data_IF_751132372669
#
_entry.id   IF_751132372669
#
_cell.length_a   1.000
_cell.length_b   1.000
_cell.length_c   1.000
_cell.angle_alpha   90.00
_cell.angle_beta   90.00
_cell.angle_gamma   90.00
#
_symmetry.space_group_name_H-M   'P 1'
#
loop_
_entity.id
_entity.type
_entity.pdbx_description
1 polymer ?
#
# COMPACT_ATOMS: atom_id res chain seq x y z
N UNK A 1 1.10 20.61 -11.88
CA UNK A 1 1.78 21.46 -10.86
C UNK A 1 1.45 22.80 -11.42
N UNK A 2 1.51 24.05 -10.36
CA UNK A 2 1.61 25.27 -10.03
C UNK A 2 2.74 25.93 -10.73
N UNK A 3 3.45 25.52 -10.80
CA UNK A 3 4.78 25.92 -12.24
C UNK A 3 4.49 25.67 -13.39
N UNK A 4 3.53 24.72 -13.85
CA UNK A 4 3.38 24.80 -15.41
C UNK A 4 2.38 25.66 -15.62
N UNK A 5 1.22 26.12 -14.67
CA UNK A 5 -0.05 26.77 -14.54
C UNK A 5 0.25 28.53 -14.27
N UNK A 6 1.41 28.69 -13.54
CA UNK A 6 1.47 29.95 -13.56
C UNK A 6 2.94 30.65 -13.55
N UNK A 7 3.35 30.44 -14.74
CA UNK A 7 5.36 30.78 -15.16
C UNK A 7 5.26 31.90 -14.33
N UNK A 8 4.93 33.11 -14.43
CA UNK A 8 5.34 34.30 -14.47
C UNK A 8 5.58 34.50 -12.85
N UNK A 9 5.40 33.28 -11.57
CA UNK A 9 5.63 33.09 -10.54
C UNK A 9 6.56 32.24 -10.14
N UNK A 10 6.42 31.10 -11.03
CA UNK A 10 7.05 29.88 -10.78
C UNK A 10 7.74 29.83 -12.13
N UNK A 11 8.65 30.51 -12.69
CA UNK A 11 9.72 30.59 -13.87
C UNK A 11 10.25 28.80 -13.29
N UNK A 12 9.58 27.80 -13.89
CA UNK A 12 10.31 26.23 -14.05
C UNK A 12 10.56 26.09 -12.33
N UNK A 13 10.79 24.50 -12.81
CA UNK A 13 11.21 23.85 -11.15
C UNK A 13 12.55 24.32 -10.31
N UNK A 14 12.54 24.35 -9.38
CA UNK A 14 13.79 24.78 -8.21
C UNK A 14 13.95 23.57 -7.70
N UNK A 15 15.12 23.63 -7.42
CA UNK A 15 15.56 22.44 -6.45
C UNK A 15 15.25 23.24 -4.70
N UNK A 16 14.78 22.28 -4.03
CA UNK A 16 14.69 22.71 -2.48
C UNK A 16 15.85 22.92 -2.05
N UNK A 17 15.79 24.41 -1.31
CA UNK A 17 17.45 24.44 -0.06
C UNK A 17 16.45 24.13 1.15
N UNK A 18 17.40 24.20 2.08
CA UNK A 18 17.46 24.36 3.61
C UNK A 18 18.59 25.47 4.05
N UNK A 19 17.74 26.45 5.20
CA UNK A 19 18.60 27.54 5.74
C UNK A 19 17.54 27.32 6.63
N UNK A 20 18.07 27.72 8.21
CA UNK A 20 17.18 27.17 9.48
C UNK A 20 16.24 28.71 9.38
N UNK A 21 15.29 28.78 9.81
CA UNK A 21 14.15 27.43 9.81
C UNK A 21 13.22 27.28 9.03
N UNK A 22 14.00 27.73 7.77
CA UNK A 22 13.01 26.92 5.93
C UNK A 22 13.48 26.41 5.53
N UNK A 23 12.28 25.71 4.81
CA UNK A 23 13.03 25.13 3.54
C UNK A 23 12.28 25.72 3.08
N UNK A 24 13.16 25.99 1.75
CA UNK A 24 12.41 27.07 0.51
C UNK A 24 13.33 26.75 -0.85
N UNK A 25 12.54 27.21 -2.10
CA UNK A 25 12.85 27.42 -3.45
C UNK A 25 13.64 28.91 -3.59
N UNK A 26 14.32 29.36 -4.30
CA UNK A 26 14.63 30.41 -5.06
C UNK A 26 14.64 30.54 -6.58
N UNK A 27 13.81 31.67 -6.62
CA UNK A 27 13.11 31.97 -8.23
C UNK A 27 14.31 32.99 -8.73
N UNK A 28 15.39 32.87 -9.59
CA UNK A 28 16.39 33.81 -9.45
C UNK A 28 15.88 35.03 -10.95
N UNK A 29 15.11 34.61 -11.47
CA UNK A 29 14.49 35.36 -12.30
C UNK A 29 13.02 36.42 -11.87
N UNK A 30 12.44 35.98 -11.07
CA UNK A 30 11.57 36.82 -10.06
C UNK A 30 12.06 37.55 -8.59
N UNK A 31 13.00 36.78 -8.36
CA UNK A 31 13.80 36.95 -7.33
C UNK A 31 13.51 36.71 -5.85
N UNK A 32 12.26 35.20 -6.23
CA UNK A 32 11.77 35.45 -5.21
C UNK A 32 11.97 33.94 -4.56
N UNK A 33 11.65 34.28 -2.66
CA UNK A 33 12.12 33.36 -2.33
C UNK A 33 10.81 32.77 -2.18
N UNK A 34 10.23 31.65 -2.14
CA UNK A 34 8.71 30.49 -1.18
C UNK A 34 9.53 29.60 -0.09
N UNK A 35 9.29 29.53 1.07
CA UNK A 35 9.65 28.90 2.20
C UNK A 35 8.68 28.25 2.95
N UNK A 36 9.08 27.36 3.42
CA UNK A 36 8.07 26.09 4.56
C UNK A 36 8.58 26.55 6.01
N UNK A 37 8.46 27.05 7.24
CA UNK A 37 8.60 26.73 8.57
C UNK A 37 8.95 25.66 8.49
N UNK A 38 10.09 24.69 8.94
CA UNK A 38 10.29 23.77 9.50
C UNK A 38 11.06 23.33 10.81
N UNK A 39 11.27 24.45 11.22
CA UNK A 39 11.59 24.98 13.08
C UNK A 39 10.60 25.65 13.57
N UNK A 40 10.04 25.88 14.13
CA UNK A 40 9.34 26.78 15.35
C UNK A 40 10.45 27.92 15.47
N UNK A 41 10.54 29.35 15.67
CA UNK A 41 11.04 30.41 16.92
C UNK A 41 9.91 31.53 16.92
N UNK A 42 10.59 32.46 17.74
CA UNK A 42 9.82 33.70 18.34
C UNK A 42 9.26 34.73 17.15
N UNK A 43 9.64 34.64 15.34
CA UNK A 43 9.32 35.25 14.70
C UNK A 43 8.52 34.10 13.57
N UNK A 44 8.48 32.83 13.71
CA UNK A 44 8.41 32.10 12.40
C UNK A 44 7.13 31.12 12.67
N UNK A 45 6.28 30.90 12.58
CA UNK A 45 5.47 29.98 12.63
C UNK A 45 5.54 28.53 11.99
N UNK A 46 5.70 27.35 12.93
CA UNK A 46 5.80 25.76 11.88
C UNK A 46 4.31 25.53 11.37
N UNK A 47 5.17 25.34 10.17
CA UNK A 47 3.91 24.91 8.84
C UNK A 47 3.86 25.54 8.15
N UNK A 48 4.02 26.91 8.63
CA UNK A 48 3.54 28.55 7.64
C UNK A 48 3.98 28.63 6.32
N UNK A 49 3.86 29.04 5.36
CA UNK A 49 4.24 29.46 4.08
C UNK A 49 4.75 31.21 4.13
N UNK A 50 5.89 30.99 3.99
CA UNK A 50 6.16 32.33 3.54
C UNK A 50 7.65 32.98 2.38
N UNK A 51 6.86 34.29 1.40
CA UNK A 51 7.38 34.67 0.78
C UNK A 51 8.19 35.82 0.55
N UNK A 52 9.49 35.81 0.55
CA UNK A 52 10.11 37.16 0.00
C UNK A 52 10.52 37.59 -1.33
N UNK A 53 10.82 39.02 -1.47
CA UNK A 53 11.15 39.24 -2.76
C UNK A 53 10.03 39.90 -3.51
N UNK A 54 10.07 40.23 -5.09
CA UNK A 54 8.94 40.59 -5.95
C UNK A 54 7.94 41.17 -5.29
N UNK A 55 8.71 42.35 -4.17
CA UNK A 55 7.24 43.16 -3.41
C UNK A 55 6.49 42.68 -2.33
N UNK A 56 6.63 41.64 -1.86
CA UNK A 56 5.81 40.84 -0.73
C UNK A 56 7.45 40.21 0.07
N UNK A 57 7.50 40.88 1.22
CA UNK A 57 8.67 41.04 1.92
C UNK A 57 9.97 41.14 1.61
N UNK A 58 10.57 40.76 2.88
CA UNK A 58 12.14 40.70 2.33
C UNK A 58 12.65 39.56 3.06
N UNK A 59 13.91 39.21 2.52
CA UNK A 59 14.30 37.92 3.66
C UNK A 59 14.81 38.61 4.87
N UNK A 60 14.68 39.63 5.30
CA UNK A 60 14.88 39.64 7.52
C UNK A 60 13.64 39.77 7.34
N UNK A 61 12.48 40.46 6.54
CA UNK A 61 10.57 40.36 6.98
C UNK A 61 10.23 39.61 5.95
N UNK A 62 10.14 38.41 5.88
CA UNK A 62 9.38 37.64 4.81
C UNK A 62 7.60 37.69 5.32
N UNK A 63 6.81 37.88 4.20
CA UNK A 63 5.54 38.06 4.35
C UNK A 63 5.13 36.65 4.91
N UNK A 64 4.51 36.32 5.67
CA UNK A 64 3.79 35.26 5.99
C UNK A 64 2.38 35.15 5.19
N UNK A 65 2.04 34.26 4.51
CA UNK A 65 0.90 33.73 3.76
C UNK A 65 0.13 32.57 3.92
N UNK A 66 0.43 31.89 5.33
CA UNK A 66 -0.43 31.44 6.54
C UNK A 66 0.23 30.53 6.06
N UNK A 67 -0.66 29.09 7.37
CA UNK A 67 -0.60 27.26 7.07
C UNK A 67 -0.32 26.96 6.13
N UNK A 68 0.51 26.67 5.58
CA UNK A 68 0.87 25.18 4.80
C UNK A 68 -0.72 24.34 4.35
N UNK A 69 -1.26 24.06 5.38
CA UNK A 69 -2.87 23.41 5.29
C UNK A 69 -3.59 24.25 4.22
N UNK A 70 -3.60 25.16 4.28
CA UNK A 70 -4.47 26.23 3.31
C UNK A 70 -4.04 26.76 1.89
N UNK A 71 -3.28 25.95 1.83
CA UNK A 71 -2.57 25.76 0.62
C UNK A 71 -2.38 24.34 0.03
N UNK A 72 -2.22 22.97 0.70
CA UNK A 72 -2.67 21.93 0.30
C UNK A 72 -2.93 20.88 1.30
N UNK A 73 -3.94 20.00 0.73
CA UNK A 73 -4.11 19.24 1.74
C UNK A 73 -3.28 17.78 2.07
N UNK A 74 -2.49 18.01 3.37
CA UNK A 74 -1.46 16.73 3.75
C UNK A 74 -1.87 15.08 3.52
N UNK A 75 -1.63 14.32 3.07
CA UNK A 75 -1.87 13.01 3.14
C UNK A 75 -2.12 12.66 4.76
N UNK A 76 -3.28 11.97 4.84
CA UNK A 76 -4.05 11.02 5.66
C UNK A 76 -3.02 9.72 6.01
N UNK A 77 -1.47 9.64 6.06
CA UNK A 77 -0.73 8.66 6.22
C UNK A 77 -1.24 7.36 7.10
N UNK A 78 -1.31 6.46 6.72
CA UNK A 78 -1.26 5.05 7.59
C UNK A 78 -0.34 4.80 8.70
N UNK A 79 0.42 5.85 9.89
CA UNK A 79 1.48 5.60 10.49
C UNK A 79 2.34 5.43 9.86
N UNK A 80 3.70 4.23 10.69
CA UNK A 80 4.90 3.73 10.60
C UNK A 80 5.67 4.19 10.57
N UNK A 81 7.06 3.60 10.47
CA UNK A 81 8.28 4.63 10.23
C UNK A 81 8.30 4.78 8.83
N UNK A 82 9.35 5.91 8.94
CA UNK A 82 9.98 6.19 8.24
C UNK A 82 11.50 5.48 7.83
N UNK A 83 11.90 5.24 6.24
CA UNK A 83 13.28 4.62 6.29
C UNK A 83 13.63 4.98 4.99
N UNK A 84 14.86 4.79 4.58
CA UNK A 84 15.41 4.66 3.09
C UNK A 84 14.18 4.09 2.28
N UNK A 85 14.08 5.00 1.58
CA UNK A 85 13.48 4.28 0.18
C UNK A 85 14.32 3.37 -0.66
N UNK A 86 13.36 2.27 -0.81
CA UNK A 86 14.29 1.46 -2.20
C UNK A 86 14.87 1.53 -3.28
N UNK A 87 15.76 1.29 -4.45
CA UNK A 87 16.29 1.74 -5.17
C UNK A 87 16.38 0.59 -6.62
N UNK A 88 15.56 1.24 -7.60
CA UNK A 88 15.17 -0.04 -8.65
C UNK A 88 16.19 0.76 -9.54
N UNK A 89 17.12 0.03 -10.00
CA UNK A 89 17.89 0.34 -11.39
C UNK A 89 18.41 2.29 -10.86
N UNK A 90 19.21 1.88 -9.76
CA UNK A 90 19.73 3.27 -9.55
C UNK A 90 18.84 4.48 -9.31
N UNK A 91 17.56 4.39 -9.38
CA UNK A 91 16.18 5.48 -9.00
C UNK A 91 15.83 4.62 -7.97
N UNK A 92 16.03 5.81 -6.89
CA UNK A 92 15.04 5.72 -5.74
C UNK A 92 13.53 6.10 -5.93
N UNK A 93 12.71 5.08 -5.56
CA UNK A 93 11.49 5.23 -5.03
C UNK A 93 11.02 6.21 -4.05
N UNK A 94 9.61 6.93 -4.26
CA UNK A 94 9.51 8.23 -3.52
C UNK A 94 8.71 8.01 -2.63
N UNK A 95 9.41 7.95 -1.09
CA UNK A 95 8.69 7.90 -0.11
C UNK A 95 7.42 9.30 0.40
N UNK A 96 6.56 8.94 0.15
CA UNK A 96 5.02 9.67 -0.01
C UNK A 96 4.22 9.44 1.47
N UNK A 97 4.33 8.21 2.52
CA UNK A 97 4.37 7.96 3.49
C UNK A 97 5.40 7.42 4.01
N UNK A 98 4.92 7.44 5.51
CA UNK A 98 5.97 6.54 6.00
C UNK A 98 5.53 4.93 6.07
N UNK A 99 6.78 4.09 5.44
CA UNK A 99 5.98 2.53 4.93
C UNK A 99 5.36 2.63 3.59
N UNK A 100 4.96 3.86 2.78
CA UNK A 100 4.76 3.54 1.87
C UNK A 100 5.79 4.63 0.50
N UNK A 101 6.32 3.76 -0.51
CA UNK A 101 6.89 4.21 -1.39
C UNK A 101 6.84 3.94 -2.63
N UNK A 102 6.67 4.69 -3.76
CA UNK A 102 5.83 5.18 -4.93
C UNK A 102 6.96 4.98 -6.03
N UNK A 103 7.01 4.39 -7.05
CA UNK A 103 7.68 4.51 -8.44
C UNK A 103 7.55 6.40 -9.20
N UNK A 104 8.38 6.73 -8.97
CA UNK A 104 8.63 8.06 -9.79
C UNK A 104 7.80 8.21 -10.91
N UNK A 105 7.23 7.18 -11.83
CA UNK A 105 6.52 7.17 -12.54
C UNK A 105 5.45 6.96 -12.43
N UNK A 106 4.79 6.80 -11.14
CA UNK A 106 3.13 7.12 -10.98
C UNK A 106 3.15 8.63 -10.19
N UNK A 107 1.62 8.87 -11.52
CA UNK A 107 0.91 10.45 -11.43
C UNK A 107 0.34 10.88 -9.94
N UNK A 108 1.17 12.09 -9.97
CA UNK A 108 0.79 12.44 -8.42
C UNK A 108 -0.57 12.86 -8.30
N UNK A 109 -1.26 12.84 -9.21
CA UNK A 109 -3.01 12.95 -8.51
C UNK A 109 -3.60 11.89 -8.56
N UNK A 110 -2.63 10.52 -8.76
CA UNK A 110 -3.22 9.42 -7.78
C UNK A 110 -2.84 9.15 -6.38
N UNK A 111 -1.56 9.62 -5.74
CA UNK A 111 -1.24 9.31 -5.03
C UNK A 111 -2.34 9.84 -3.47
N UNK A 112 -3.20 11.00 -3.53
CA UNK A 112 -4.31 10.50 -2.46
C UNK A 112 -5.22 9.63 -2.53
N UNK A 113 -5.54 9.12 -3.38
CA UNK A 113 -6.36 8.01 -3.74
C UNK A 113 -5.73 6.37 -3.33
N UNK A 114 -4.57 6.40 -4.02
CA UNK A 114 -3.57 5.38 -3.00
C UNK A 114 -3.65 5.08 -1.45
N UNK A 115 -3.25 6.42 -0.62
CA UNK A 115 -3.48 6.12 0.64
C UNK A 115 -4.68 6.35 1.22
N UNK A 116 -5.94 6.70 0.19
CA UNK A 116 -6.89 6.62 1.12
C UNK A 116 -7.41 5.17 0.95
N UNK A 117 -7.01 4.81 -0.34
CA UNK A 117 -7.38 3.25 -0.77
C UNK A 117 -6.57 2.28 0.27
N UNK A 118 -5.51 2.79 0.94
CA UNK A 118 -4.52 1.94 2.09
C UNK A 118 -5.25 2.32 3.27
N UNK A 119 -5.65 3.68 3.73
CA UNK A 119 -6.42 3.57 5.32
C UNK A 119 -8.08 3.12 4.97
N UNK A 120 -8.46 3.04 3.74
CA UNK A 120 -9.91 1.73 3.92
C UNK A 120 -9.40 0.42 3.71
N UNK A 121 -8.38 -0.41 3.40
CA UNK A 121 -8.12 -1.56 3.09
C UNK A 121 -7.60 -1.59 4.82
N UNK A 122 -6.61 -0.96 5.43
CA UNK A 122 -6.67 -1.32 7.06
C UNK A 122 -8.17 -1.25 7.89
N UNK A 123 -9.08 -0.42 7.52
CA UNK A 123 -10.37 -0.19 8.04
C UNK A 123 -11.17 -1.79 8.14
N UNK A 124 -11.16 -2.46 6.51
CA UNK A 124 -11.83 -3.82 5.72
C UNK A 124 -11.20 -4.66 6.58
N UNK A 125 -9.76 -4.60 6.74
CA UNK A 125 -9.16 -5.84 7.26
C UNK A 125 -9.34 -6.14 8.95
N UNK A 126 -9.43 -4.89 9.77
CA UNK A 126 -9.73 -4.68 11.03
C UNK A 126 -11.14 -5.14 11.37
N UNK A 127 -12.21 -4.71 10.81
CA UNK A 127 -13.46 -5.41 10.71
C UNK A 127 -13.55 -7.12 10.52
N UNK A 128 -12.98 -7.82 9.85
CA UNK A 128 -12.43 -8.92 9.51
C UNK A 128 -11.90 -9.93 10.94
N UNK A 129 -10.66 -9.12 11.13
CA UNK A 129 -9.76 -9.91 12.12
C UNK A 129 -9.76 -9.12 13.70
N UNK A 130 -10.57 -7.97 13.45
CA UNK A 130 -10.54 -7.19 14.70
C UNK A 130 -9.24 -6.29 15.01
N UNK A 131 -8.42 -5.89 16.04
CA UNK A 131 -7.30 -5.49 16.39
C UNK A 131 -6.34 -6.25 15.52
N UNK A 132 -5.63 -5.73 14.39
CA UNK A 132 -4.30 -6.19 13.97
C UNK A 132 -3.40 -6.87 14.56
N UNK A 133 -2.66 -7.73 13.95
CA UNK A 133 -1.38 -8.25 14.96
C UNK A 133 -0.20 -7.96 14.20
N UNK A 134 -0.39 -7.43 12.40
CA UNK A 134 0.36 -6.99 12.35
C UNK A 134 0.88 -5.53 12.56
N UNK A 135 2.11 -4.77 12.19
CA UNK A 135 2.53 -3.18 11.90
C UNK A 135 2.26 -3.26 10.62
N UNK A 136 2.14 -2.29 10.40
CA UNK A 136 1.75 -1.45 9.04
C UNK A 136 2.99 -2.00 8.15
N UNK A 137 2.94 -3.01 6.93
CA UNK A 137 3.77 -3.36 6.01
C UNK A 137 4.17 -2.38 5.35
N UNK A 138 5.80 -2.74 5.01
CA UNK A 138 6.27 -1.83 3.67
C UNK A 138 5.28 -1.54 2.18
N UNK A 139 4.71 -0.96 1.95
CA UNK A 139 3.58 -0.86 0.21
C UNK A 139 4.73 0.12 -0.38
N UNK A 140 5.08 -0.56 -1.63
CA UNK A 140 5.58 -0.25 -3.06
C UNK A 140 4.70 -0.66 -3.94
N UNK A 141 4.56 0.92 -4.41
CA UNK A 141 3.36 0.86 -5.55
C UNK A 141 4.32 1.18 -6.86
N UNK A 142 4.82 0.09 -7.72
CA UNK A 142 4.82 0.23 -8.88
C UNK A 142 4.03 0.61 -10.01
N UNK A 143 5.11 1.35 -11.31
CA UNK A 143 3.76 1.48 -12.29
C UNK A 143 4.68 1.53 -13.12
N UNK A 144 6.29 1.91 -13.60
CA UNK A 144 7.08 1.43 -14.52
C UNK A 144 7.28 -0.27 -14.46
N UNK A 145 7.22 -0.76 -16.00
CA UNK A 145 7.89 -2.61 -16.23
C UNK A 145 9.29 -2.60 -15.20
N UNK A 146 9.99 -1.60 -15.29
CA UNK A 146 11.36 -1.71 -14.21
C UNK A 146 10.66 -1.68 -13.01
N UNK A 147 10.55 -1.32 -12.48
CA UNK A 147 9.92 -1.80 -10.93
C UNK A 147 9.18 -3.27 -10.57
N UNK A 148 8.06 -2.99 -11.32
CA UNK A 148 7.12 -4.38 -11.77
C UNK A 148 8.41 -5.62 -11.59
N UNK A 149 8.90 -5.34 -12.56
CA UNK A 149 10.00 -6.91 -12.86
C UNK A 149 10.87 -7.12 -11.58
N UNK A 150 11.14 -5.82 -11.20
CA UNK A 150 12.68 -5.99 -9.70
C UNK A 150 11.44 -6.30 -8.51
N UNK A 151 10.19 -6.36 -8.25
CA UNK A 151 9.98 -6.34 -6.67
C UNK A 151 9.11 -7.64 -7.12
N UNK A 152 8.28 -7.98 -8.59
CA UNK A 152 7.51 -8.93 -8.44
C UNK A 152 7.35 -10.03 -9.81
N UNK A 153 9.15 -9.52 -10.58
CA UNK A 153 9.44 -10.62 -11.43
C UNK A 153 8.17 -10.69 -12.75
N UNK A 154 8.52 -10.90 -13.48
CA UNK A 154 8.43 -11.14 -14.69
C UNK A 154 6.51 -11.24 -15.05
N UNK A 155 5.91 -11.71 -14.00
CA UNK A 155 4.26 -12.14 -13.95
C UNK A 155 4.03 -10.80 -13.56
N UNK A 156 4.57 -10.18 -13.22
CA UNK A 156 4.13 -8.87 -12.33
C UNK A 156 3.08 -8.89 -11.65
N UNK A 157 2.86 -9.89 -10.90
CA UNK A 157 1.45 -10.25 -10.13
C UNK A 157 1.81 -9.55 -8.60
N UNK A 158 1.00 -8.84 -8.27
CA UNK A 158 1.01 -8.18 -6.72
C UNK A 158 1.49 -9.16 -5.89
N UNK A 159 2.44 -8.85 -4.84
CA UNK A 159 3.14 -9.64 -3.77
C UNK A 159 3.19 -9.35 -2.50
N UNK A 160 3.36 -10.17 -1.67
CA UNK A 160 3.71 -9.87 -0.24
C UNK A 160 5.21 -10.40 -0.30
N UNK A 161 6.36 -9.98 -0.28
CA UNK A 161 7.29 -10.23 0.48
C UNK A 161 7.80 -10.09 1.63
N UNK A 162 8.44 -11.58 2.14
CA UNK A 162 8.60 -11.80 3.58
C UNK A 162 10.07 -11.27 4.66
N UNK A 163 9.59 -11.09 5.45
CA UNK A 163 11.34 -10.51 6.11
C UNK A 163 12.34 -10.72 5.68
N UNK A 164 13.41 -10.51 5.13
CA UNK A 164 14.90 -11.10 4.65
C UNK A 164 15.12 -11.62 3.54
N UNK A 165 13.36 -11.88 2.58
CA UNK A 165 13.12 -12.35 1.35
C UNK A 165 13.99 -10.85 0.16
N UNK A 166 15.17 -11.36 -1.04
CA UNK A 166 15.22 -10.71 -2.18
C UNK A 166 14.64 -10.44 -2.93
N UNK A 167 14.35 -9.24 -3.48
CA UNK A 167 14.08 -8.82 -4.61
C UNK A 167 15.80 -7.92 -5.59
N UNK A 168 15.90 -8.69 -6.47
CA UNK A 168 17.29 -8.19 -6.65
C UNK A 168 18.20 -7.64 -5.96
N UNK A 169 18.98 -6.62 -5.03
CA UNK A 169 19.27 -6.16 -4.09
C UNK A 169 18.79 -5.33 -2.91
N UNK A 170 17.31 -5.68 -3.64
CA UNK A 170 16.10 -5.13 -2.33
C UNK A 170 16.03 -6.76 -1.40
N UNK A 171 16.55 -5.86 -0.05
CA UNK A 171 16.13 -7.19 1.06
C UNK A 171 15.19 -6.69 1.76
N UNK A 172 14.07 -7.46 1.48
CA UNK A 172 12.84 -6.75 2.73
C UNK A 172 12.89 -7.09 4.08
N UNK A 173 13.11 -5.59 4.64
CA UNK A 173 13.09 -5.31 5.98
C UNK A 173 12.24 -5.68 7.06
N UNK A 174 11.11 -6.14 6.51
CA UNK A 174 9.71 -6.51 7.22
C UNK A 174 8.98 -6.74 6.11
N UNK A 175 7.77 -7.28 6.54
CA UNK A 175 6.46 -7.73 5.59
C UNK A 175 6.31 -6.54 4.01
N UNK A 176 6.08 -6.56 3.00
CA UNK A 176 6.30 -5.98 2.09
C UNK A 176 5.56 -5.99 1.36
N UNK A 177 4.59 -5.40 1.03
CA UNK A 177 3.40 -5.66 0.17
C UNK A 177 3.93 -5.06 -1.56
N UNK A 178 3.60 -5.52 -2.12
CA UNK A 178 4.22 -4.93 -3.97
C UNK A 178 2.87 -4.91 -4.70
N UNK A 179 2.70 -3.37 -4.87
CA UNK A 179 1.80 -3.66 -6.06
C UNK A 179 1.52 -2.95 -7.52
N UNK A 180 1.67 -3.90 -8.40
CA UNK A 180 1.94 -3.56 -9.90
C UNK A 180 1.49 -2.43 -10.53
N UNK A 181 0.53 -2.04 -10.16
CA UNK A 181 -0.50 -0.82 -10.86
C UNK A 181 -0.55 0.15 -9.29
N UNK A 182 -0.84 1.46 -9.95
CA UNK A 182 -0.83 2.51 -9.63
C UNK A 182 -2.59 2.54 -9.42
N UNK A 183 -3.33 2.33 -10.76
CA UNK A 183 -4.43 2.63 -10.90
C UNK A 183 -5.20 1.87 -10.00
N UNK A 184 -4.71 0.45 -9.86
CA UNK A 184 -5.44 -0.56 -9.04
C UNK A 184 -5.06 -0.37 -8.11
N UNK A 185 -4.12 0.15 -7.53
CA UNK A 185 -4.03 0.49 -5.96
C UNK A 185 -4.79 1.58 -5.38
N UNK A 186 -5.35 1.90 -5.90
CA UNK A 186 -6.64 3.18 -6.10
C UNK A 186 -7.44 2.66 -5.44
N UNK A 187 -8.06 1.20 -5.69
CA UNK A 187 -9.45 0.68 -5.14
C UNK A 187 -8.63 -0.55 -4.28
N UNK A 188 -9.77 -0.33 -2.70
CA UNK A 188 -8.89 -0.63 -1.58
C UNK A 188 -9.73 -1.89 -1.70
N UNK A 189 -10.24 -2.79 -2.47
CA UNK A 189 -10.30 -3.95 -2.58
C UNK A 189 -8.97 -5.06 -2.79
N UNK A 190 -8.11 -4.28 -3.56
CA UNK A 190 -6.91 -5.26 -4.11
C UNK A 190 -6.35 -4.86 -2.96
N UNK A 191 -5.71 -3.79 -1.82
CA UNK A 191 -5.12 -3.55 -0.98
C UNK A 191 -5.66 -4.44 0.25
N UNK A 192 -6.93 -4.86 0.43
CA UNK A 192 -7.57 -5.43 1.65
C UNK A 192 -6.91 -6.87 0.99
N UNK A 193 -7.08 -7.23 0.03
CA UNK A 193 -6.90 -8.87 -0.69
C UNK A 193 -5.58 -8.58 0.44
N UNK A 194 -4.31 -8.16 -0.41
CA UNK A 194 -3.17 -8.06 -0.19
C UNK A 194 -2.76 -7.85 1.50
N UNK A 195 -3.65 -6.82 2.20
CA UNK A 195 -2.87 -7.06 3.40
C UNK A 195 -3.36 -8.03 4.35
N UNK A 196 -4.61 -9.28 3.40
CA UNK A 196 -4.88 -10.40 4.32
C UNK A 196 -4.25 -11.06 4.57
N UNK A 197 -2.80 -11.10 3.34
CA UNK A 197 -1.84 -11.87 3.53
C UNK A 197 -0.85 -11.44 4.57
N UNK A 198 -0.72 -10.35 4.57
CA UNK A 198 0.14 -9.87 5.97
C UNK A 198 -0.25 -10.08 7.44
N UNK A 199 -1.28 -9.98 7.15
CA UNK A 199 -1.86 -10.26 8.65
C UNK A 199 -1.97 -11.83 8.96
N UNK A 200 -2.36 -12.70 7.92
CA UNK A 200 -2.55 -13.87 8.41
C UNK A 200 -1.40 -14.69 8.60
N UNK A 201 0.03 -14.18 7.86
CA UNK A 201 1.26 -14.64 8.07
C UNK A 201 1.74 -14.51 9.33
N UNK A 202 1.33 -12.94 9.63
CA UNK A 202 1.10 -12.61 12.06
C UNK A 202 1.04 -13.69 12.50
N UNK A 203 -0.31 -14.08 12.47
CA UNK A 203 -1.00 -14.91 12.71
C UNK A 203 -0.70 -16.03 12.90
N UNK A 204 -0.14 -16.41 11.91
CA UNK A 204 0.22 -18.54 11.93
C UNK A 204 2.03 -18.44 12.54
N UNK A 205 2.66 -17.53 12.44
CA UNK A 205 3.81 -16.98 12.58
C UNK A 205 4.83 -18.40 12.09
N UNK A 206 4.48 -18.46 10.65
CA UNK A 206 5.35 -19.44 10.31
C UNK A 206 4.45 -20.90 10.53
N UNK A 207 3.35 -21.40 10.38
CA UNK A 207 2.77 -22.41 10.47
C UNK A 207 1.44 -22.13 9.17
N UNK A 208 1.56 -23.45 8.44
CA UNK A 208 0.70 -23.35 7.12
C UNK A 208 -0.69 -23.42 7.25
N UNK A 209 -1.14 -22.44 6.08
CA UNK A 209 -2.33 -22.62 5.94
C UNK A 209 -2.51 -23.23 4.02
N UNK A 210 -3.29 -23.75 3.69
CA UNK A 210 -3.55 -24.22 2.31
C UNK A 210 -3.99 -23.00 1.53
N UNK A 211 -3.20 -23.00 0.44
CA UNK A 211 -2.91 -21.54 -0.42
C UNK A 211 -4.69 -20.72 -0.68
N UNK A 212 -5.25 -22.39 -1.41
CA UNK A 212 -6.95 -21.73 -1.77
C UNK A 212 -7.43 -21.27 -0.64
N UNK A 213 -7.19 -21.36 0.74
CA UNK A 213 -8.24 -20.80 2.34
C UNK A 213 -7.49 -19.57 2.36
N UNK A 214 -6.38 -19.37 1.78
CA UNK A 214 -5.24 -18.39 2.67
C UNK A 214 -5.84 -16.71 1.25
N UNK A 215 -6.02 -16.88 -0.10
CA UNK A 215 -6.61 -16.14 -1.29
C UNK A 215 -7.92 -16.10 -1.21
N UNK A 216 -8.66 -17.54 -0.51
CA UNK A 216 -9.99 -17.45 -0.48
C UNK A 216 -10.38 -16.40 0.51
N UNK A 217 -9.40 -16.39 1.65
CA UNK A 217 -9.86 -15.44 2.76
C UNK A 217 -9.62 -13.84 2.49
N UNK A 218 -8.36 -13.98 1.49
CA UNK A 218 -7.97 -12.84 1.19
C UNK A 218 -9.47 -12.30 0.11
N UNK A 219 -9.74 -12.60 -0.75
CA UNK A 219 -10.86 -12.44 -1.46
C UNK A 219 -12.12 -12.59 -1.16
N UNK A 220 -12.70 -13.02 -0.13
CA UNK A 220 -13.93 -12.72 0.79
C UNK A 220 -13.73 -11.52 1.94
N UNK A 221 -12.78 -11.49 2.51
CA UNK A 221 -12.90 -10.13 3.10
C UNK A 221 -12.73 -8.64 2.33
N UNK A 222 -11.70 -8.87 1.34
CA UNK A 222 -11.69 -7.65 -0.11
C UNK A 222 -13.31 -7.54 -0.49
N UNK A 223 -13.74 -8.37 -0.25
CA UNK A 223 -15.52 -8.74 -1.03
C UNK A 223 -15.38 -7.49 -2.66
N UNK A 224 -14.50 -8.75 -2.77
CA UNK A 224 -13.75 -8.34 -4.33
C UNK A 224 -15.20 -8.30 -5.59
N UNK A 225 -15.53 -6.93 -5.96
CA UNK A 225 -16.65 -7.12 -6.95
C UNK A 225 -16.82 -7.99 -8.14
N UNK A 226 -15.52 -8.15 -8.34
CA UNK A 226 -15.56 -8.79 -9.78
C UNK A 226 -15.85 -10.17 -9.89
N UNK A 227 -16.25 -10.62 -8.29
CA UNK A 227 -16.72 -12.36 -8.51
C UNK A 227 -17.96 -12.17 -8.29
N UNK A 228 -18.95 -10.72 -8.18
CA UNK A 228 -20.39 -10.45 -8.55
C UNK A 228 -20.91 -11.41 -9.48
N UNK A 229 -20.00 -11.18 -10.54
CA UNK A 229 -20.98 -11.80 -12.00
C UNK A 229 -19.70 -13.04 -11.86
N UNK A 230 -19.30 -13.80 -11.75
CA UNK A 230 -18.27 -14.96 -12.01
C UNK A 230 -18.75 -15.88 -11.51
N UNK A 231 -19.43 -17.18 -12.66
CA UNK A 231 -20.20 -18.24 -12.55
C UNK A 231 -19.27 -19.41 -12.70
N UNK A 232 -19.59 -20.04 -11.61
CA UNK A 232 -19.46 -21.79 -11.75
C UNK A 232 -17.85 -21.63 -11.13
N UNK A 233 -17.29 -23.14 -11.32
CA UNK A 233 -16.00 -23.65 -10.03
C UNK A 233 -14.36 -23.21 -11.17
N UNK A 234 -14.38 -23.11 -10.65
CA UNK A 234 -12.10 -22.49 -11.65
C UNK A 234 -12.31 -23.92 -11.30
N UNK A 235 -11.83 -24.83 -10.35
CA UNK A 235 -11.42 -26.15 -10.17
C UNK A 235 -12.14 -27.20 -9.61
N UNK A 236 -12.34 -28.30 -9.59
CA UNK A 236 -12.75 -29.47 -9.54
C UNK A 236 -12.86 -29.77 -7.59
N UNK A 237 -12.39 -29.32 -6.66
CA UNK A 237 -11.26 -29.34 -5.54
C UNK A 237 -10.25 -28.80 -5.33
N UNK A 238 -10.93 -27.80 -4.37
CA UNK A 238 -9.80 -26.35 -3.86
C UNK A 238 -8.55 -27.24 -3.30
N UNK A 239 -8.90 -27.99 -2.45
CA UNK A 239 -7.98 -29.12 -1.60
C UNK A 239 -6.89 -29.48 -2.61
N UNK A 240 -6.56 -29.70 -3.83
CA UNK A 240 -5.63 -29.57 -4.03
C UNK A 240 -4.65 -28.54 -5.20
N UNK A 241 -4.78 -27.41 -4.83
CA UNK A 241 -4.45 -26.34 -4.58
C UNK A 241 -3.41 -25.65 -2.94
N UNK A 242 -3.06 -26.77 -2.36
CA UNK A 242 -2.79 -26.37 -0.91
C UNK A 242 -1.24 -25.85 -0.96
N UNK A 243 -0.66 -25.52 -2.07
CA UNK A 243 0.84 -25.15 -2.16
C UNK A 243 0.39 -24.24 -2.66
N UNK A 244 1.36 -22.46 -2.48
CA UNK A 244 1.40 -21.70 -3.26
C UNK A 244 1.71 -21.63 -4.78
N UNK A 245 2.84 -22.53 -4.55
CA UNK A 245 3.54 -22.84 -5.92
C UNK A 245 2.63 -23.61 -7.16
N UNK A 246 1.84 -24.50 -6.75
CA UNK A 246 0.43 -25.16 -7.35
C UNK A 246 -0.51 -24.14 -7.48
N UNK A 247 -1.12 -23.06 -6.91
CA UNK A 247 -1.50 -22.09 -6.80
C UNK A 247 -1.58 -21.23 -7.94
N UNK A 248 0.02 -20.36 -8.01
CA UNK A 248 0.55 -19.73 -8.91
C UNK A 248 0.04 -20.14 -10.01
N UNK A 249 0.81 -21.34 -10.49
CA UNK A 249 0.88 -22.31 -11.67
C UNK A 249 -0.68 -22.20 -12.39
N UNK A 250 -1.40 -22.77 -11.74
CA UNK A 250 -2.92 -23.15 -11.84
C UNK A 250 -3.71 -21.69 -12.37
N UNK A 251 -3.68 -20.56 -11.46
CA UNK A 251 -4.12 -19.83 -11.98
C UNK A 251 -3.12 -18.64 -12.50
N UNK A 252 -2.40 -18.99 -13.55
CA UNK A 252 -1.60 -18.46 -14.32
C UNK A 252 -2.44 -18.16 -15.82
N UNK A 253 -3.41 -18.91 -15.80
CA UNK A 253 -4.19 -18.15 -17.14
C UNK A 253 -5.39 -17.67 -16.49
N UNK A 254 -6.28 -16.42 -17.44
CA UNK A 254 -7.20 -15.66 -17.35
C UNK A 254 -8.35 -16.63 -16.82
N UNK A 255 -8.58 -17.83 -17.24
CA UNK A 255 -9.82 -18.53 -17.42
C UNK A 255 -9.93 -18.80 -15.75
N UNK A 256 -8.90 -19.77 -15.31
CA UNK A 256 -8.63 -20.11 -14.22
C UNK A 256 -8.51 -19.16 -12.94
N UNK A 257 -7.65 -17.96 -13.21
CA UNK A 257 -7.45 -17.01 -12.42
C UNK A 257 -8.99 -16.71 -11.28
N UNK A 258 -9.72 -15.82 -12.28
CA UNK A 258 -11.05 -15.26 -11.35
C UNK A 258 -11.86 -16.34 -10.96
N UNK A 259 -12.12 -17.56 -12.15
CA UNK A 259 -13.31 -18.32 -11.03
C UNK A 259 -12.58 -18.69 -10.15
N UNK A 260 -11.14 -19.45 -9.93
CA UNK A 260 -10.69 -20.19 -8.64
C UNK A 260 -10.21 -19.24 -7.66
N UNK A 261 -10.35 -17.66 -7.82
CA UNK A 261 -10.61 -17.01 -6.36
C UNK A 261 -11.87 -16.69 -6.32
N UNK A 262 -12.54 -16.82 -6.77
CA UNK A 262 -13.80 -16.21 -6.48
C UNK A 262 -14.37 -17.57 -5.52
N UNK A 263 -14.46 -19.03 -6.38
CA UNK A 263 -14.34 -20.39 -5.83
C UNK A 263 -14.12 -20.28 -4.18
N UNK A 264 -12.61 -19.89 -4.30
CA UNK A 264 -12.12 -20.04 -2.94
C UNK A 264 -12.77 -19.09 -1.67
N UNK A 265 -13.18 -18.01 -2.36
CA UNK A 265 -13.76 -16.96 -1.14
C UNK A 265 -15.23 -17.40 -1.28
N UNK A 266 -16.13 -17.54 -2.34
CA UNK A 266 -17.34 -18.47 -1.73
C UNK A 266 -16.95 -19.41 -0.52
N UNK A 267 -16.36 -20.78 -0.95
CA UNK A 267 -16.65 -21.53 0.40
C UNK A 267 -15.62 -20.78 1.69
N UNK A 268 -14.77 -20.26 1.49
CA UNK A 268 -14.02 -19.42 3.18
C UNK A 268 -15.59 -18.40 3.19
N UNK A 269 -16.24 -17.80 2.82
CA UNK A 269 -17.53 -16.92 2.59
C UNK A 269 -18.71 -18.08 3.49
N UNK A 270 -19.33 -19.10 2.86
CA UNK A 270 -19.69 -19.89 3.17
C UNK A 270 -19.24 -20.83 4.47
N UNK A 271 -18.23 -20.91 5.16
CA UNK A 271 -17.43 -21.84 5.97
C UNK A 271 -17.79 -20.19 7.02
N UNK A 272 -17.33 -19.30 6.91
CA UNK A 272 -17.26 -17.79 8.02
C UNK A 272 -19.02 -17.84 7.99
N UNK A 273 -20.17 -17.41 7.29
CA UNK A 273 -21.35 -17.80 7.68
C UNK A 273 -21.91 -18.86 8.66
N UNK A 274 -21.41 -19.96 8.04
CA UNK A 274 -22.04 -21.08 9.18
C UNK A 274 -21.59 -21.13 10.60
N UNK A 275 -20.77 -20.02 10.89
CA UNK A 275 -19.91 -19.91 11.78
C UNK A 275 -20.35 -18.44 12.77
N UNK A 276 -19.71 -17.93 13.88
CA UNK A 276 -19.84 -16.42 14.21
C UNK A 276 -18.48 -16.04 13.74
N UNK A 277 -18.72 -14.38 14.34
CA UNK A 277 -18.05 -13.76 13.74
C UNK A 277 -15.94 -14.03 14.39
N UNK A 278 -16.08 -14.35 15.08
CA UNK A 278 -14.62 -14.70 16.05
C UNK A 278 -14.46 -16.34 14.86
N UNK A 279 -14.94 -16.94 14.31
CA UNK A 279 -14.36 -18.50 13.85
C UNK A 279 -12.83 -18.06 12.74
N UNK A 280 -12.44 -17.33 12.19
CA UNK A 280 -11.44 -16.90 11.86
C UNK A 280 -10.31 -16.59 12.51
N UNK A 281 -10.68 -15.94 13.48
CA UNK A 281 -9.39 -15.67 14.65
C UNK A 281 -8.86 -16.94 15.45
N UNK A 282 -10.31 -17.65 15.93
CA UNK A 282 -10.08 -19.25 16.22
C UNK A 282 -9.34 -19.90 16.07
N UNK A 283 -9.76 -20.06 14.11
CA UNK A 283 -8.99 -21.18 13.52
C UNK A 283 -7.53 -20.73 13.08
N UNK A 284 -7.23 -19.56 12.62
CA UNK A 284 -5.79 -19.09 12.82
C UNK A 284 -4.86 -19.07 14.11
N UNK A 285 -5.59 -18.39 14.97
CA UNK A 285 -5.41 -19.26 16.60
C UNK A 285 -4.95 -20.60 17.31
N UNK A 286 -5.89 -21.61 16.26
CA UNK A 286 -5.59 -22.86 16.59
C UNK A 286 -4.32 -23.39 15.78
N UNK A 287 -3.94 -22.78 14.43
CA UNK A 287 -3.07 -23.52 13.81
C UNK A 287 -2.03 -23.20 14.29
N UNK A 288 -1.91 -22.10 14.42
CA UNK A 288 -0.23 -21.14 15.17
C UNK A 288 -0.07 -21.99 16.26
N UNK A 289 -1.10 -22.63 17.39
CA UNK A 289 -1.02 -23.83 18.17
C UNK A 289 -0.54 -24.60 18.08
N UNK A 290 -0.31 -25.25 16.41
CA UNK A 290 0.13 -26.58 16.01
C UNK A 290 -0.82 -27.35 15.96
N UNK A 291 -2.28 -27.36 15.55
CA UNK A 291 -3.63 -27.61 15.79
C UNK A 291 -3.59 -27.86 13.91
N UNK A 292 -4.10 -29.01 13.62
CA UNK A 292 -4.31 -29.29 12.13
C UNK A 292 -4.84 -28.28 11.30
N UNK A 293 -4.93 -27.63 10.55
CA UNK A 293 -5.81 -26.54 9.53
C UNK A 293 -7.26 -27.82 9.10
N UNK A 294 -6.85 -29.23 8.53
CA UNK A 294 -7.73 -29.79 8.03
C UNK A 294 -9.00 -29.89 9.22
N UNK A 295 -8.46 -30.46 10.18
CA UNK A 295 -9.55 -30.79 12.05
C UNK A 295 -9.90 -29.46 12.21
N UNK A 296 -9.46 -28.41 11.98
CA UNK A 296 -10.21 -27.15 12.85
C UNK A 296 -11.26 -26.51 12.08
N UNK A 297 -10.61 -26.56 10.01
CA UNK A 297 -11.59 -25.80 9.24
C UNK A 297 -13.00 -26.96 9.06
N UNK A 298 -12.26 -28.35 8.90
CA UNK A 298 -13.89 -29.45 8.75
C UNK A 298 -14.13 -29.66 7.89
N UNK A 299 -15.34 -29.82 6.73
CA UNK A 299 -15.98 -29.97 5.85
C UNK A 299 -15.91 -29.08 5.02
N UNK A 300 -15.63 -28.92 3.70
CA UNK A 300 -16.12 -28.13 2.92
C UNK A 300 -17.82 -27.71 2.81
N UNK A 301 -18.25 -26.55 2.45
CA UNK A 301 -19.46 -25.78 2.09
C UNK A 301 -20.32 -26.29 1.36
N UNK A 302 -18.77 -25.52 0.09
CA UNK A 302 -19.38 -25.33 -1.10
C UNK A 302 -18.90 -26.04 -2.10
N UNK A 303 -17.69 -26.60 -1.52
CA UNK A 303 -16.44 -27.21 -2.80
C UNK A 303 -16.96 -28.46 -3.89
#
# INVERSE_FOLDING_TARGET
MAEARFPSYFPGHRTTLSASPFSYRYYPQTGTYLGVVTIANASFQLGHVYVAGAGLGTLTNPTDMGSLENFIKPLECPGGTFHTPPTVSGTALLPVCNNVYIDPSVPTEQWAGIIDGINVAIGMNTAVYGALMSTMPDVIVCESAACGDYFAGPSRRNTTLYPNTYAGTYVAPRLTVVLTSATWTQNPYVLAHEFSHVEVSVRLNGQHVPAWFDEGLATYLAGEPICTNVTGKGIADLRTLDDEGDWVAYTGSVDAFFKTYCQAGAEVGAWVRARDSAAIGQLLQAVRQGQSFSTQYGAMMTQ
#
